data_IF_980298687331
#
_entry.id   IF_980298687331
#
_cell.length_a   1.000
_cell.length_b   1.000
_cell.length_c   1.000
_cell.angle_alpha   90.00
_cell.angle_beta   90.00
_cell.angle_gamma   90.00
#
_symmetry.space_group_name_H-M   'P 1'
#
loop_
_entity.id
_entity.type
_entity.pdbx_description
1 polymer ?
#
# COMPACT_ATOMS: atom_id res chain seq x y z
N UNK A 1 -3.34 -10.29 -10.37
CA UNK A 1 -4.30 -9.33 -9.52
C UNK A 1 -5.08 -8.93 -10.79
N UNK A 2 -6.75 -9.24 -10.57
CA UNK A 2 -7.51 -8.39 -11.06
C UNK A 2 -7.08 -7.09 -10.47
N UNK A 3 -7.56 -6.32 -11.30
CA UNK A 3 -7.05 -4.75 -11.18
C UNK A 3 -8.31 -4.08 -11.03
N UNK A 4 -9.24 -3.21 -9.80
CA UNK A 4 -10.06 -2.87 -9.39
C UNK A 4 -9.91 -1.44 -10.73
N UNK A 5 -11.15 -0.90 -10.18
CA UNK A 5 -11.37 0.45 -11.10
C UNK A 5 -11.09 0.92 -12.82
N UNK A 6 -10.87 -0.58 -13.28
CA UNK A 6 -11.23 -0.61 -14.61
C UNK A 6 -12.66 -0.49 -14.87
N UNK A 7 -12.58 0.07 -16.54
CA UNK A 7 -14.30 0.05 -16.97
C UNK A 7 -14.34 -1.25 -17.47
N UNK A 8 -15.94 -1.94 -17.52
CA UNK A 8 -16.50 -2.73 -17.96
C UNK A 8 -16.16 -3.16 -19.19
N UNK A 9 -15.52 -4.27 -19.65
CA UNK A 9 -15.44 -4.82 -20.75
C UNK A 9 -16.82 -4.83 -21.33
N UNK A 10 -17.62 -4.00 -22.46
CA UNK A 10 -19.15 -4.40 -22.47
C UNK A 10 -19.72 -5.48 -23.61
N UNK A 11 -18.53 -6.67 -23.98
CA UNK A 11 -18.61 -7.60 -24.67
C UNK A 11 -18.66 -8.40 -23.76
N UNK A 12 -17.79 -8.79 -22.69
CA UNK A 12 -17.47 -9.44 -21.40
C UNK A 12 -19.06 -9.70 -20.64
N UNK A 13 -19.69 -8.63 -20.07
CA UNK A 13 -20.64 -8.24 -20.15
C UNK A 13 -21.94 -8.25 -19.93
N UNK A 14 -22.25 -7.89 -21.35
CA UNK A 14 -23.08 -8.24 -22.55
C UNK A 14 -23.49 -10.04 -22.65
N UNK A 15 -22.48 -10.64 -23.24
CA UNK A 15 -22.51 -12.36 -22.91
C UNK A 15 -22.70 -12.64 -22.01
N UNK A 16 -22.28 -12.35 -20.76
CA UNK A 16 -22.84 -12.47 -19.22
C UNK A 16 -23.69 -12.75 -19.19
N UNK A 17 -24.73 -11.41 -19.42
CA UNK A 17 -25.76 -11.33 -18.97
C UNK A 17 -26.76 -11.42 -19.88
N UNK A 18 -26.29 -12.01 -21.24
CA UNK A 18 -27.14 -12.87 -21.96
C UNK A 18 -26.97 -14.17 -21.65
N UNK A 19 -26.16 -15.09 -21.33
CA UNK A 19 -26.25 -16.24 -21.08
C UNK A 19 -27.35 -16.84 -19.56
N UNK A 20 -27.67 -15.26 -18.76
CA UNK A 20 -28.13 -16.02 -17.35
C UNK A 20 -29.94 -16.30 -18.44
N UNK A 21 -30.67 -15.81 -19.27
CA UNK A 21 -31.58 -15.85 -19.45
C UNK A 21 -31.62 -17.49 -19.81
N UNK A 22 -30.60 -17.50 -20.72
CA UNK A 22 -30.56 -18.62 -21.90
C UNK A 22 -30.09 -19.99 -20.95
N UNK A 23 -29.51 -19.65 -19.41
CA UNK A 23 -29.04 -20.81 -19.01
C UNK A 23 -30.37 -21.16 -17.79
N UNK A 24 -31.23 -20.26 -17.31
CA UNK A 24 -32.52 -20.64 -16.78
C UNK A 24 -33.53 -21.16 -17.76
N UNK A 25 -33.84 -21.14 -19.00
CA UNK A 25 -34.47 -21.70 -20.12
C UNK A 25 -33.98 -22.82 -20.04
N UNK A 26 -32.83 -23.19 -19.89
CA UNK A 26 -32.29 -24.96 -20.22
C UNK A 26 -32.44 -25.28 -18.72
N UNK A 27 -33.29 -24.82 -17.82
CA UNK A 27 -32.94 -25.55 -16.36
C UNK A 27 -31.87 -25.67 -15.68
N UNK A 28 -30.52 -24.74 -16.29
CA UNK A 28 -29.82 -24.71 -15.73
C UNK A 28 -29.47 -23.40 -14.54
N UNK A 29 -29.89 -23.41 -13.45
CA UNK A 29 -30.16 -22.27 -12.97
C UNK A 29 -28.57 -22.03 -11.80
N UNK A 30 -27.72 -23.25 -11.69
CA UNK A 30 -26.65 -22.94 -11.30
C UNK A 30 -25.90 -22.32 -12.13
N UNK A 31 -25.64 -22.61 -13.58
CA UNK A 31 -24.83 -21.62 -14.56
C UNK A 31 -25.76 -20.19 -14.46
N UNK A 32 -26.61 -19.97 -14.12
CA UNK A 32 -27.56 -18.58 -14.11
C UNK A 32 -26.94 -17.24 -13.26
N UNK A 33 -27.15 -18.02 -11.93
CA UNK A 33 -26.70 -17.75 -10.55
C UNK A 33 -25.23 -17.48 -10.90
N UNK A 34 -24.22 -18.20 -11.13
CA UNK A 34 -22.96 -17.79 -11.32
C UNK A 34 -22.55 -17.29 -12.98
N UNK A 35 -23.31 -16.73 -13.64
CA UNK A 35 -22.85 -16.07 -14.79
C UNK A 35 -23.74 -14.40 -14.05
N UNK A 36 -24.70 -14.51 -13.21
CA UNK A 36 -25.35 -13.17 -12.55
C UNK A 36 -24.02 -12.72 -11.83
N UNK A 37 -23.29 -13.42 -10.93
CA UNK A 37 -22.77 -13.60 -9.94
C UNK A 37 -21.61 -12.53 -9.79
N UNK A 38 -21.04 -13.26 -11.17
CA UNK A 38 -19.85 -12.90 -12.07
C UNK A 38 -19.89 -11.21 -12.49
N UNK A 39 -21.14 -11.10 -13.01
CA UNK A 39 -21.42 -10.04 -13.56
C UNK A 39 -21.99 -8.73 -12.77
N UNK A 40 -22.20 -8.97 -11.77
CA UNK A 40 -22.39 -8.04 -10.31
C UNK A 40 -20.85 -8.10 -10.01
N UNK A 41 -20.16 -8.88 -9.84
CA UNK A 41 -18.75 -8.56 -9.01
C UNK A 41 -17.71 -7.79 -9.98
N UNK A 42 -17.65 -8.23 -11.64
CA UNK A 42 -16.89 -7.20 -12.46
C UNK A 42 -17.78 -5.34 -12.11
N UNK A 43 -18.64 -5.79 -11.94
CA UNK A 43 -19.60 -4.25 -12.06
C UNK A 43 -19.07 -3.42 -10.77
N UNK A 44 -19.29 -4.18 -9.52
CA UNK A 44 -18.56 -3.57 -8.25
C UNK A 44 -17.28 -3.32 -8.16
N UNK A 45 -16.43 -4.46 -8.53
CA UNK A 45 -14.76 -4.28 -8.78
C UNK A 45 -14.84 -2.67 -9.84
N UNK A 46 -15.49 -2.68 -10.98
CA UNK A 46 -14.97 -1.49 -12.16
C UNK A 46 -15.74 0.05 -11.06
N UNK A 47 -16.70 -0.21 -9.91
CA UNK A 47 -16.94 1.32 -9.28
C UNK A 47 -16.13 1.22 -8.26
N UNK A 48 -15.04 0.29 -7.53
CA UNK A 48 -14.26 0.01 -6.77
C UNK A 48 -14.87 -0.49 -5.40
N UNK A 49 -15.80 -1.05 -5.50
CA UNK A 49 -16.41 -2.02 -4.18
C UNK A 49 -16.07 -2.90 -4.10
N UNK A 50 -15.52 -3.08 -2.59
CA UNK A 50 -15.32 -4.28 -1.69
C UNK A 50 -16.56 -5.25 -2.05
N UNK A 51 -16.43 -6.41 -2.16
CA UNK A 51 -17.53 -7.78 -1.75
C UNK A 51 -17.57 -7.66 -0.51
N UNK A 52 -18.65 -7.61 -0.43
CA UNK A 52 -18.97 -8.01 1.50
C UNK A 52 -19.15 -9.06 1.62
N UNK A 53 -19.24 -9.89 0.77
CA UNK A 53 -19.87 -11.50 0.77
C UNK A 53 -18.46 -12.40 1.26
N UNK A 54 -17.22 -11.73 1.13
CA UNK A 54 -15.99 -12.21 0.64
C UNK A 54 -15.05 -11.59 1.91
N UNK A 55 -15.57 -11.46 2.69
CA UNK A 55 -14.53 -10.81 3.88
C UNK A 55 -13.37 -11.52 4.16
N UNK A 56 -12.23 -10.75 4.36
CA UNK A 56 -10.92 -11.72 4.62
C UNK A 56 -10.84 -11.32 6.10
N UNK A 57 -10.86 -12.88 6.88
CA UNK A 57 -10.12 -13.54 7.78
C UNK A 57 -9.11 -12.83 8.54
N UNK A 58 -8.94 -12.09 9.57
CA UNK A 58 -7.87 -11.12 10.20
C UNK A 58 -6.48 -11.85 10.47
N UNK A 59 -6.93 -12.71 11.13
CA UNK A 59 -5.99 -14.04 12.16
C UNK A 59 -5.09 -14.74 10.32
N UNK A 60 -6.10 -15.35 9.58
CA UNK A 60 -5.88 -15.96 8.49
C UNK A 60 -4.51 -14.62 7.87
N UNK A 61 -4.72 -13.32 7.36
CA UNK A 61 -4.40 -12.94 7.13
C UNK A 61 -3.05 -12.28 7.05
N UNK A 62 -3.07 -11.96 9.01
CA UNK A 62 -1.58 -12.25 9.47
C UNK A 62 -0.96 -12.87 8.78
N UNK A 63 -1.21 -14.26 9.30
CA UNK A 63 -0.31 -15.15 9.06
C UNK A 63 0.46 -15.66 8.18
N UNK A 64 -0.67 -15.63 6.68
CA UNK A 64 0.01 -15.13 5.21
C UNK A 64 0.82 -14.87 5.10
N UNK A 65 0.84 -13.26 5.38
CA UNK A 65 1.11 -11.95 5.20
C UNK A 65 2.98 -12.09 5.64
N UNK A 66 2.71 -12.53 6.73
CA UNK A 66 4.12 -12.82 7.45
C UNK A 66 5.18 -13.81 6.64
N UNK A 67 4.75 -14.61 6.00
CA UNK A 67 5.65 -15.90 4.95
C UNK A 67 6.12 -15.21 3.87
N UNK A 68 5.80 -13.70 3.91
CA UNK A 68 6.29 -13.14 2.46
C UNK A 68 7.90 -12.32 3.09
N UNK A 69 8.82 -12.82 2.36
CA UNK A 69 10.16 -12.83 2.45
C UNK A 69 10.48 -10.85 3.02
N UNK A 70 11.22 -10.90 3.90
CA UNK A 70 10.99 -9.56 4.97
C UNK A 70 10.31 -8.69 5.49
N UNK A 71 9.03 -9.50 5.47
CA UNK A 71 8.11 -9.37 6.59
C UNK A 71 8.32 -9.98 7.92
N UNK A 72 8.82 -9.18 8.75
CA UNK A 72 8.88 -9.21 10.16
C UNK A 72 7.65 -9.10 11.17
N UNK A 73 6.63 -7.96 10.84
CA UNK A 73 6.04 -8.37 11.88
C UNK A 73 4.38 -7.64 10.82
N UNK A 74 3.00 -7.77 11.35
CA UNK A 74 1.89 -7.57 10.87
C UNK A 74 0.84 -7.29 12.11
N UNK A 75 0.57 -6.46 11.65
CA UNK A 75 -0.85 -5.40 12.53
C UNK A 75 -1.98 -5.14 11.61
N UNK A 76 -3.25 -5.35 11.93
CA UNK A 76 -4.38 -4.77 11.76
C UNK A 76 -4.45 -3.40 12.40
N UNK A 77 -4.53 -2.41 11.91
CA UNK A 77 -4.82 -1.15 12.56
C UNK A 77 -6.09 -0.44 12.52
N UNK A 78 -6.65 -1.16 11.54
CA UNK A 78 -8.57 -1.25 11.37
C UNK A 78 -9.04 -2.10 10.93
N UNK A 79 -9.92 -2.27 10.01
CA UNK A 79 -10.72 -3.30 9.34
C UNK A 79 -10.43 -3.19 7.92
N UNK A 80 -9.53 -2.02 7.23
CA UNK A 80 -9.10 -2.13 6.29
C UNK A 80 -7.49 -2.09 6.13
N UNK A 81 -6.72 -1.61 6.90
CA UNK A 81 -5.24 -0.93 7.02
C UNK A 81 -4.98 -2.42 7.33
N UNK A 82 -3.98 -2.66 6.96
CA UNK A 82 -2.91 -3.91 7.24
C UNK A 82 -1.31 -2.99 7.61
N UNK A 83 -0.53 -3.07 8.60
CA UNK A 83 0.28 -2.42 9.01
C UNK A 83 1.22 -3.54 8.93
N UNK A 84 2.47 -4.09 8.17
CA UNK A 84 3.39 -4.99 7.83
C UNK A 84 5.12 -4.27 7.85
N UNK A 85 5.45 -4.38 9.31
CA UNK A 85 6.71 -3.98 9.27
C UNK A 85 7.50 -4.93 8.72
N UNK A 86 8.81 -4.44 8.24
CA UNK A 86 9.36 -4.93 6.77
C UNK A 86 11.17 -4.90 7.79
N UNK A 87 12.02 -6.00 7.61
CA UNK A 87 13.38 -6.05 7.90
C UNK A 87 14.57 -5.37 7.23
N UNK A 88 14.36 -3.85 6.97
CA UNK A 88 15.39 -2.73 6.08
C UNK A 88 14.67 -2.22 5.37
N UNK A 89 14.79 -1.14 4.91
CA UNK A 89 14.42 -0.37 3.74
C UNK A 89 13.96 -0.53 2.33
N UNK A 90 14.80 -2.15 2.05
CA UNK A 90 15.02 -2.93 1.28
C UNK A 90 14.04 -3.48 0.54
N UNK A 91 13.28 -3.85 1.65
CA UNK A 91 11.52 -4.13 1.50
C UNK A 91 10.69 -4.04 1.87
N UNK A 92 10.85 -2.08 1.73
CA UNK A 92 9.41 -1.42 1.59
C UNK A 92 9.60 -1.17 0.21
N UNK A 93 9.19 -2.12 -0.64
CA UNK A 93 9.08 -1.19 -2.02
C UNK A 93 7.37 -2.26 -1.95
N UNK A 94 6.75 -1.97 -3.70
CA UNK A 94 5.20 -1.96 -4.28
C UNK A 94 5.84 -3.93 -4.55
N UNK A 95 6.89 -4.50 -4.20
CA UNK A 95 6.88 -5.55 -4.82
C UNK A 95 6.73 -6.44 -3.71
N UNK A 96 7.07 -6.50 -2.15
CA UNK A 96 6.45 -6.84 -1.32
C UNK A 96 5.05 -6.38 -0.93
N UNK A 97 4.20 -5.13 -1.22
CA UNK A 97 3.32 -5.06 -1.12
C UNK A 97 2.18 -5.94 -1.96
N UNK A 98 2.67 -6.25 -2.90
CA UNK A 98 2.60 -7.24 -3.84
C UNK A 98 2.49 -8.90 -3.52
N UNK A 99 3.77 -9.29 -3.24
CA UNK A 99 3.71 -10.48 -2.18
C UNK A 99 2.72 -10.52 -1.41
N UNK A 100 2.54 -9.57 -0.23
CA UNK A 100 1.44 -9.46 0.57
C UNK A 100 -0.19 -9.69 0.18
N UNK A 101 0.02 -8.69 -1.07
CA UNK A 101 -1.28 -9.18 -1.56
C UNK A 101 -1.71 -10.06 -2.28
N UNK A 102 -1.03 -11.08 -2.79
CA UNK A 102 -1.38 -12.17 -3.28
C UNK A 102 -1.45 -13.61 -2.28
N UNK A 103 -0.97 -13.25 -1.45
CA UNK A 103 -0.88 -14.33 -0.05
C UNK A 103 -3.15 -13.99 0.45
N UNK A 104 -2.86 -12.71 0.52
CA UNK A 104 -4.54 -12.70 0.73
C UNK A 104 -5.40 -12.71 -0.26
N UNK A 105 -5.41 -13.01 -1.21
CA UNK A 105 -5.92 -13.22 -2.62
C UNK A 105 -6.87 -14.53 -2.61
N UNK A 106 -6.19 -15.35 -1.83
CA UNK A 106 -7.29 -16.81 -1.52
C UNK A 106 -8.15 -16.44 -0.37
N UNK A 107 -8.31 -15.93 0.40
CA UNK A 107 -8.65 -15.78 2.14
C UNK A 107 -10.04 -14.63 1.88
N UNK A 108 -10.23 -13.66 0.83
CA UNK A 108 -11.17 -13.15 0.25
C UNK A 108 -11.08 -11.93 -0.37
N UNK A 109 -12.10 -10.77 -0.66
CA UNK A 109 -11.56 -9.82 -1.46
C UNK A 109 -10.70 -8.79 -1.09
N UNK A 110 -9.51 -8.86 -1.89
CA UNK A 110 -8.38 -7.70 -1.07
C UNK A 110 -8.66 -6.48 -1.53
N UNK A 111 -9.93 -6.55 -2.41
CA UNK A 111 -10.03 -4.55 -2.44
C UNK A 111 -10.69 -3.86 -1.28
N UNK A 112 -10.64 -4.96 -0.41
CA UNK A 112 -11.02 -4.17 1.16
C UNK A 112 -10.02 -3.55 2.13
N UNK A 113 -8.72 -3.87 1.60
CA UNK A 113 -7.31 -3.98 1.98
C UNK A 113 -6.15 -2.86 1.52
N UNK A 114 -5.77 -2.25 2.61
CA UNK A 114 -4.72 -1.31 2.10
C UNK A 114 -3.48 -1.77 3.05
N UNK A 115 -2.25 -2.05 2.41
CA UNK A 115 -1.37 -2.69 2.83
C UNK A 115 -0.34 -1.24 2.98
N UNK A 116 -0.02 -1.03 4.42
CA UNK A 116 1.14 -0.36 4.31
C UNK A 116 2.14 -0.93 5.40
N UNK A 117 3.61 -0.47 4.53
CA UNK A 117 4.87 -1.15 4.71
C UNK A 117 5.42 0.14 5.68
N UNK A 118 6.45 -0.31 6.51
CA UNK A 118 7.29 0.28 7.27
C UNK A 118 8.17 -0.29 7.83
N UNK A 119 9.69 0.32 8.15
CA UNK A 119 10.70 -0.15 7.85
C UNK A 119 11.34 -0.91 9.32
N UNK A 120 10.99 -1.46 10.33
CA UNK A 120 11.46 -1.92 11.16
C UNK A 120 12.74 -1.97 12.04
N UNK A 121 13.75 -1.23 11.14
CA UNK A 121 14.86 -1.02 11.43
C UNK A 121 15.72 0.08 11.38
N UNK A 122 14.25 1.19 10.81
CA UNK A 122 15.01 2.52 11.08
C UNK A 122 15.44 3.13 11.85
N UNK A 123 16.16 4.49 11.53
CA UNK A 123 16.93 5.18 12.70
C UNK A 123 16.50 6.48 12.81
N UNK A 124 16.32 6.93 11.44
CA UNK A 124 16.08 8.24 10.59
C UNK A 124 14.44 8.93 10.67
N UNK A 125 14.35 9.58 10.45
CA UNK A 125 13.09 10.09 9.92
C UNK A 125 12.43 9.95 8.33
N UNK A 126 13.62 9.84 7.46
CA UNK A 126 13.40 9.34 6.16
C UNK A 126 13.29 7.83 6.02
N UNK A 127 13.91 7.09 6.97
CA UNK A 127 13.52 5.85 7.32
C UNK A 127 12.15 5.17 7.42
N UNK A 128 11.68 5.84 8.63
CA UNK A 128 10.32 6.11 9.17
C UNK A 128 9.41 6.36 8.11
N UNK A 129 9.50 6.55 6.81
CA UNK A 129 8.63 6.41 5.72
C UNK A 129 7.53 5.51 5.58
N UNK A 130 6.16 5.91 5.74
CA UNK A 130 5.45 4.61 4.99
C UNK A 130 5.03 4.39 3.68
N UNK A 131 5.31 3.04 3.13
CA UNK A 131 4.45 3.16 1.43
C UNK A 131 3.06 2.34 1.96
N UNK A 132 2.46 2.89 1.48
CA UNK A 132 1.33 1.93 1.05
C UNK A 132 0.34 1.93 -0.32
N UNK A 133 -0.59 1.07 -0.49
CA UNK A 133 -1.65 0.97 -1.73
C UNK A 133 -2.83 -0.66 -0.96
N UNK A 134 -3.51 0.12 -1.90
CA UNK A 134 -4.56 -1.00 -1.84
C UNK A 134 -4.23 -2.20 -2.63
N UNK A 135 -4.45 -3.26 -2.28
CA UNK A 135 -4.39 -4.56 -3.15
C UNK A 135 -4.59 -4.91 -4.39
N UNK A 136 -5.92 -3.95 -5.25
CA UNK A 136 -6.52 -4.10 -6.11
C UNK A 136 -6.63 -2.86 -7.13
N UNK A 137 -5.87 -2.05 -6.55
CA UNK A 137 -5.60 -0.20 -7.03
C UNK A 137 -4.21 0.03 -7.51
N UNK A 138 -4.21 0.97 -8.11
CA UNK A 138 -3.04 1.76 -8.16
C UNK A 138 -2.32 2.91 -7.07
N UNK A 139 -0.98 2.94 -7.00
CA UNK A 139 -0.95 3.71 -6.07
C UNK A 139 -1.40 5.28 -5.91
N UNK A 140 -1.92 5.48 -4.86
CA UNK A 140 -2.67 6.80 -4.55
C UNK A 140 -4.45 6.35 -4.60
N UNK A 141 -4.91 5.40 -5.61
CA UNK A 141 -6.27 5.40 -5.50
C UNK A 141 -6.39 4.81 -4.61
N UNK A 142 -7.82 4.99 -4.34
CA UNK A 142 -8.70 4.80 -2.44
C UNK A 142 -10.23 3.98 -3.66
N UNK A 143 -10.05 2.61 -2.71
CA UNK A 143 -11.56 1.94 -2.71
C UNK A 143 -12.70 2.76 -2.21
N UNK A 144 -14.30 2.75 -2.66
CA UNK A 144 -15.22 3.13 -2.27
C UNK A 144 -15.47 3.22 -1.03
N UNK A 145 -15.93 4.03 -0.06
CA UNK A 145 -15.98 4.01 1.33
C UNK A 145 -14.82 3.76 2.01
N UNK A 146 -13.51 3.50 1.49
CA UNK A 146 -12.29 3.26 2.31
C UNK A 146 -12.20 4.25 2.98
N UNK A 147 -11.35 4.46 4.33
CA UNK A 147 -11.32 5.66 4.83
C UNK A 147 -8.93 5.38 4.12
N UNK A 148 -9.19 6.41 3.91
CA UNK A 148 -7.51 6.55 4.17
C UNK A 148 -6.95 7.17 5.68
N UNK A 149 -5.65 6.32 6.25
CA UNK A 149 -5.13 6.42 7.49
C UNK A 149 -3.86 6.91 6.72
N UNK A 150 -3.62 8.14 7.66
CA UNK A 150 -2.34 8.53 7.38
C UNK A 150 -1.32 7.59 9.06
N UNK A 151 -0.79 7.06 7.89
CA UNK A 151 0.27 5.99 9.02
C UNK A 151 1.66 6.59 9.15
N UNK A 152 1.91 7.91 8.61
CA UNK A 152 3.33 8.30 8.44
C UNK A 152 3.69 8.82 9.95
N UNK A 153 4.85 8.28 10.21
CA UNK A 153 5.27 9.12 12.06
C UNK A 153 5.59 10.83 11.72
N UNK A 154 6.34 11.15 10.25
CA UNK A 154 6.54 12.48 10.16
C UNK A 154 5.01 12.74 8.48
N UNK A 155 4.51 13.76 8.82
CA UNK A 155 3.92 14.17 7.73
C UNK A 155 4.56 14.52 6.08
N UNK A 156 3.90 13.64 5.15
CA UNK A 156 4.63 13.92 4.16
C UNK A 156 5.09 15.22 3.34
N UNK A 157 4.27 16.66 4.04
CA UNK A 157 4.32 17.86 3.33
C UNK A 157 6.01 18.50 3.90
N UNK A 158 6.27 18.06 5.41
CA UNK A 158 7.15 18.29 5.77
C UNK A 158 8.53 17.51 5.85
N UNK A 159 8.69 16.37 5.43
CA UNK A 159 9.42 15.15 5.15
C UNK A 159 9.82 16.00 3.74
N UNK A 160 8.65 16.05 2.80
CA UNK A 160 9.19 16.74 1.38
C UNK A 160 9.75 17.86 1.57
N UNK A 161 9.72 19.12 2.42
CA UNK A 161 10.69 20.37 2.83
C UNK A 161 11.75 20.08 3.41
N UNK A 162 12.08 19.21 4.03
CA UNK A 162 12.69 18.95 4.64
C UNK A 162 14.11 18.53 3.79
N UNK A 163 13.50 17.52 2.68
CA UNK A 163 14.30 16.70 1.47
C UNK A 163 14.80 18.16 0.97
N UNK A 164 13.74 18.56 0.57
CA UNK A 164 14.32 19.81 -0.16
C UNK A 164 15.57 20.53 0.91
N UNK A 165 15.04 21.39 1.46
CA UNK A 165 16.23 21.62 2.23
C UNK A 165 17.60 21.37 1.98
N UNK A 166 17.58 19.93 2.08
CA UNK A 166 18.61 19.13 2.50
C UNK A 166 19.32 19.01 0.71
N UNK A 167 18.41 19.21 -0.10
CA UNK A 167 19.09 18.79 -0.89
C UNK A 167 19.15 20.19 -1.94
N UNK A 168 19.35 20.84 -1.19
CA UNK A 168 19.72 22.58 -1.15
C UNK A 168 20.80 22.95 -0.54
N UNK A 169 21.20 22.78 0.80
CA UNK A 169 22.13 22.72 2.02
C UNK A 169 23.54 22.50 0.74
N UNK A 170 24.43 23.49 0.75
CA UNK A 170 25.80 23.10 0.43
C UNK A 170 26.53 22.16 1.06
N UNK A 171 27.38 21.27 0.29
CA UNK A 171 27.61 20.02 0.88
C UNK A 171 27.86 19.99 1.95
N UNK A 172 27.56 19.02 2.96
CA UNK A 172 28.06 19.00 4.44
C UNK A 172 29.52 18.82 4.80
N UNK A 173 30.28 18.60 3.80
CA UNK A 173 31.76 18.87 4.01
C UNK A 173 32.17 20.37 3.90
N UNK A 174 31.62 20.69 2.72
CA UNK A 174 32.23 22.68 2.86
C UNK A 174 31.08 23.15 4.17
N UNK A 175 30.31 22.55 4.84
CA UNK A 175 30.23 23.31 6.22
C UNK A 175 31.06 22.93 6.77
N UNK A 176 31.44 21.51 7.35
CA UNK A 176 32.35 21.33 8.51
C UNK A 176 33.59 21.83 8.48
N UNK A 177 34.34 21.94 6.78
CA UNK A 177 35.07 23.08 6.57
C UNK A 177 35.19 24.32 6.72
N UNK A 178 34.03 25.11 7.02
CA UNK A 178 33.94 26.84 7.39
C UNK A 178 34.00 26.41 8.60
N UNK A 179 33.34 25.67 9.51
CA UNK A 179 33.34 25.10 10.99
C UNK A 179 34.65 25.33 11.35
N UNK A 180 35.67 24.19 10.49
CA UNK A 180 36.66 24.00 11.00
C UNK A 180 38.24 24.98 11.06
N UNK A 181 37.84 25.75 9.73
CA UNK A 181 38.31 26.88 9.78
C UNK A 181 38.03 28.33 10.59
N UNK A 182 36.75 28.30 10.51
CA UNK A 182 36.57 29.04 11.83
C UNK A 182 36.83 29.16 13.43
N UNK A 183 36.35 27.90 14.21
CA UNK A 183 37.60 27.33 15.38
C UNK A 183 38.95 27.72 14.83
N UNK A 184 40.10 27.40 14.39
CA UNK A 184 41.47 27.91 13.86
C UNK A 184 41.64 29.53 14.21
N UNK A 185 40.78 30.32 13.74
CA UNK A 185 40.80 31.88 13.84
C UNK A 185 40.61 32.06 15.01
N UNK A 186 39.13 31.32 15.57
CA UNK A 186 39.50 31.58 17.16
C UNK A 186 40.66 31.02 18.12
N UNK A 187 40.98 29.84 17.61
CA UNK A 187 41.85 29.77 18.44
C UNK A 187 43.49 30.73 17.95
N UNK A 188 43.44 31.07 16.81
CA UNK A 188 44.38 32.21 16.64
C UNK A 188 44.56 33.21 17.54
N UNK A 189 42.96 33.66 17.59
CA UNK A 189 42.67 35.18 18.26
C UNK A 189 42.56 35.00 19.39
N UNK A 190 42.54 34.06 20.24
CA UNK A 190 42.33 33.94 21.81
C UNK A 190 44.30 34.23 22.17
N UNK A 191 44.22 35.10 23.10
CA UNK A 191 45.49 35.41 23.90
C UNK A 191 45.67 34.63 24.70
N UNK A 192 46.85 34.02 24.88
CA UNK A 192 47.26 33.18 26.16
C UNK A 192 47.15 34.06 27.13
N UNK A 193 47.15 34.09 27.93
CA UNK A 193 46.89 34.85 29.55
C UNK A 193 47.98 33.83 30.57
#
# INVERSE_FOLDING_TARGET
>A
MAQAGQPLNPLTTAGRLAAVPLASALGDEQTARRQFNAAHADLMRSMKVADARRPIDRESARTVARQVPGVRSVVWVDRHNLLALVDGSRYRDQHTIDGICRQLEPLGDTLAVVVHLQDATARTGDELETINRNCQLRPGDVALAQIRRQLDVIDPDIRARHKAVNASAPDADASQQRADEAMRVLEASTPEM
#
